data_IF_895030562290
#
_entry.id   IF_895030562290
#
_cell.length_a   1.000
_cell.length_b   1.000
_cell.length_c   1.000
_cell.angle_alpha   90.00
_cell.angle_beta   90.00
_cell.angle_gamma   90.00
#
_symmetry.space_group_name_H-M   'P 1'
#
loop_
_entity.id
_entity.type
_entity.pdbx_description
1 polymer ?
#
# COMPACT_ATOMS: atom_id res chain seq x y z
N UNK A 1 9.87 -31.32 29.10
CA UNK A 1 11.22 -30.45 29.50
C UNK A 1 11.48 -29.98 28.74
N UNK A 2 12.03 -28.81 27.87
CA UNK A 2 11.63 -27.63 28.11
C UNK A 2 11.33 -27.11 26.34
N UNK A 3 10.50 -26.18 26.20
CA UNK A 3 10.56 -25.19 25.30
C UNK A 3 11.85 -23.90 25.18
N UNK A 4 12.55 -23.63 24.18
CA UNK A 4 13.10 -22.42 23.98
C UNK A 4 13.11 -21.75 23.00
N UNK A 5 12.05 -20.75 22.81
CA UNK A 5 11.35 -20.21 22.00
C UNK A 5 12.52 -19.62 20.90
N UNK A 6 12.70 -19.39 20.11
CA UNK A 6 13.23 -18.67 19.28
C UNK A 6 12.54 -16.98 19.03
N UNK A 7 13.21 -16.16 20.09
CA UNK A 7 12.80 -14.63 19.99
C UNK A 7 12.78 -14.38 18.69
N UNK A 8 11.67 -13.46 18.59
CA UNK A 8 11.50 -13.01 17.35
C UNK A 8 12.64 -11.63 17.37
N UNK A 9 12.91 -11.88 16.12
CA UNK A 9 14.47 -10.23 16.29
C UNK A 9 13.30 -9.31 15.45
N UNK A 10 13.76 -8.26 16.79
CA UNK A 10 13.04 -7.19 16.41
C UNK A 10 13.35 -6.61 14.90
N UNK A 11 12.41 -6.28 13.86
CA UNK A 11 13.05 -5.32 12.68
C UNK A 11 13.29 -4.07 13.07
N UNK A 12 14.11 -3.78 14.30
CA UNK A 12 14.22 -2.18 14.68
C UNK A 12 15.56 -1.60 14.03
N UNK A 13 15.25 -1.57 12.50
CA UNK A 13 16.25 -0.77 11.80
C UNK A 13 15.53 0.48 11.59
N UNK A 14 16.12 1.03 13.11
CA UNK A 14 15.28 2.89 12.72
C UNK A 14 16.12 3.55 11.84
N UNK A 15 14.47 3.82 11.06
CA UNK A 15 15.33 4.82 9.79
C UNK A 15 15.58 6.37 10.15
N UNK A 16 16.97 5.84 10.57
CA UNK A 16 17.73 7.48 10.93
C UNK A 16 17.97 8.47 9.86
N UNK A 17 16.87 9.00 9.32
CA UNK A 17 16.98 10.17 8.54
C UNK A 17 15.72 9.92 6.89
N UNK A 18 14.77 10.54 7.12
CA UNK A 18 14.03 11.08 5.70
C UNK A 18 13.77 12.58 6.25
N UNK A 19 15.05 13.29 5.65
CA UNK A 19 14.22 15.09 5.92
C UNK A 19 13.07 15.00 4.55
N UNK A 20 11.85 15.51 5.19
CA UNK A 20 10.45 15.67 4.50
C UNK A 20 10.77 16.02 3.10
N UNK A 21 11.29 15.01 2.07
CA UNK A 21 11.76 15.22 0.49
C UNK A 21 10.36 15.86 0.10
N UNK A 22 8.92 15.65 0.55
CA UNK A 22 7.82 16.13 0.07
C UNK A 22 6.91 16.25 1.11
N UNK A 23 5.69 17.03 1.08
CA UNK A 23 4.27 16.82 1.68
C UNK A 23 3.22 16.29 0.87
N UNK A 24 2.26 15.99 1.06
CA UNK A 24 1.57 15.44 0.50
C UNK A 24 -0.06 15.83 1.07
N UNK A 25 -0.97 16.51 0.79
CA UNK A 25 -2.43 16.37 1.43
C UNK A 25 -3.85 16.24 0.13
N UNK A 26 -4.26 15.32 0.45
CA UNK A 26 -5.34 14.34 -0.09
C UNK A 26 -6.36 14.72 0.21
N UNK A 27 -7.44 15.05 -0.56
CA UNK A 27 -8.73 15.18 -0.17
C UNK A 27 -9.87 13.86 -1.35
N UNK A 28 -10.54 13.14 -0.93
CA UNK A 28 -11.08 12.33 -1.40
C UNK A 28 -12.45 12.39 -1.62
N UNK A 29 -13.53 12.83 -2.59
CA UNK A 29 -14.48 12.81 -2.73
C UNK A 29 -15.57 12.09 -3.30
N UNK A 30 -16.43 11.47 -2.65
CA UNK A 30 -18.01 10.80 -3.98
C UNK A 30 -18.75 11.81 -4.48
N UNK A 31 -18.27 11.76 -5.46
CA UNK A 31 -19.08 12.08 -6.88
C UNK A 31 -20.60 11.91 -7.44
N UNK A 32 -20.94 10.64 -7.09
CA UNK A 32 -22.04 9.72 -7.55
C UNK A 32 -21.97 8.09 -7.23
N UNK A 33 -23.29 7.54 -7.16
CA UNK A 33 -22.88 6.18 -6.53
C UNK A 33 -21.70 5.08 -7.38
N UNK A 34 -21.01 5.06 -6.47
CA UNK A 34 -19.70 4.01 -7.29
C UNK A 34 -18.63 5.00 -8.30
N UNK A 35 -18.53 6.25 -7.97
CA UNK A 35 -17.91 7.77 -8.44
C UNK A 35 -17.41 7.87 -7.34
N UNK A 36 -15.67 7.84 -7.51
CA UNK A 36 -15.00 9.30 -6.66
C UNK A 36 -13.64 9.64 -7.40
N UNK A 37 -13.70 10.72 -6.78
CA UNK A 37 -12.98 11.75 -6.89
C UNK A 37 -11.92 11.98 -5.96
N UNK A 38 -10.05 12.00 -6.03
CA UNK A 38 -9.70 12.71 -5.10
C UNK A 38 -8.84 13.91 -5.62
N UNK A 39 -8.30 14.51 -5.04
CA UNK A 39 -7.40 15.92 -5.42
C UNK A 39 -6.47 15.45 -4.32
N UNK A 40 -5.17 15.59 -5.28
CA UNK A 40 -3.88 15.65 -4.24
C UNK A 40 -3.03 16.70 -4.72
N UNK A 41 -2.36 17.27 -3.40
CA UNK A 41 -1.43 18.39 -3.55
C UNK A 41 -0.04 18.36 -3.02
N UNK A 42 1.07 18.22 -3.97
CA UNK A 42 2.12 17.96 -3.79
C UNK A 42 2.97 19.04 -3.04
N UNK A 43 3.82 19.51 -1.93
CA UNK A 43 4.25 20.39 -1.78
C UNK A 43 5.93 19.61 -1.41
N UNK A 44 6.77 20.18 -2.67
CA UNK A 44 8.25 19.79 -2.82
C UNK A 44 9.24 20.59 -1.47
N UNK A 45 9.67 20.07 -0.91
CA UNK A 45 10.81 20.50 -0.25
C UNK A 45 11.90 21.69 -1.13
N UNK A 46 12.33 22.45 -0.04
CA UNK A 46 12.90 24.09 -0.53
C UNK A 46 14.11 23.16 -1.68
N UNK A 47 14.35 23.20 -2.70
CA UNK A 47 15.48 22.93 -3.85
C UNK A 47 15.03 21.80 -3.95
N UNK A 48 14.06 20.83 -3.96
CA UNK A 48 13.82 19.57 -4.69
C UNK A 48 12.74 19.87 -6.10
N UNK A 49 13.49 19.39 -6.95
CA UNK A 49 12.81 19.67 -8.53
C UNK A 49 12.22 17.82 -8.42
N UNK A 50 10.58 17.30 -8.28
CA UNK A 50 10.26 16.54 -8.68
C UNK A 50 9.06 16.38 -9.22
N UNK A 51 8.77 15.80 -10.66
CA UNK A 51 8.06 15.53 -11.10
C UNK A 51 6.89 14.16 -10.17
N UNK A 52 6.04 14.57 -9.27
CA UNK A 52 4.74 14.17 -8.93
C UNK A 52 4.19 12.48 -9.52
N UNK A 53 4.08 11.69 -9.51
CA UNK A 53 3.71 10.27 -10.36
C UNK A 53 2.25 10.81 -9.44
N UNK A 54 0.85 10.19 -9.90
CA UNK A 54 -0.12 9.51 -9.06
C UNK A 54 -0.57 8.34 -10.16
N UNK A 55 -1.04 7.65 -9.32
CA UNK A 55 -2.38 6.46 -9.44
C UNK A 55 -3.88 6.72 -8.42
N UNK A 56 -4.39 5.63 -9.76
CA UNK A 56 -5.45 5.02 -9.01
C UNK A 56 -5.52 3.65 -9.05
N UNK A 57 -6.02 2.92 -7.43
CA UNK A 57 -5.92 1.87 -7.37
C UNK A 57 -7.09 1.42 -6.85
N UNK A 58 -8.17 0.38 -7.38
CA UNK A 58 -8.92 0.02 -6.58
C UNK A 58 -8.56 -1.54 -5.93
N UNK A 59 -8.85 -1.81 -4.55
CA UNK A 59 -8.19 -3.00 -3.85
C UNK A 59 -9.43 -3.68 -3.63
N UNK A 60 -9.52 -5.29 -3.65
CA UNK A 60 -10.27 -6.21 -3.06
C UNK A 60 -9.62 -6.32 -1.65
N UNK A 61 -10.59 -6.17 -0.37
CA UNK A 61 -10.13 -6.14 0.84
C UNK A 61 -10.48 -7.95 1.39
N UNK A 62 -9.78 -8.86 1.96
CA UNK A 62 -9.99 -9.98 2.67
C UNK A 62 -10.13 -10.83 1.23
N UNK A 63 -10.02 -11.32 0.09
CA UNK A 63 -9.67 -11.64 -1.07
C UNK A 63 -9.15 -13.46 -0.09
N UNK A 64 -9.40 -14.24 -0.48
CA UNK A 64 -9.35 -15.75 -0.34
C UNK A 64 -9.29 -16.77 -1.41
N UNK A 65 -8.51 -17.45 -1.59
CA UNK A 65 -7.82 -17.74 -3.16
C UNK A 65 -7.20 -19.26 -2.52
N UNK A 66 -7.64 -20.39 -3.03
CA UNK A 66 -7.94 -21.76 -3.09
C UNK A 66 -6.15 -21.92 -4.10
N UNK A 67 -5.03 -22.69 -3.15
CA UNK A 67 -3.99 -22.94 -3.91
C UNK A 67 -4.44 -24.00 -4.29
N UNK A 68 -4.31 -24.67 -6.14
CA UNK A 68 -4.52 -25.60 -6.39
C UNK A 68 -3.04 -26.75 -6.43
N UNK A 69 -2.07 -26.43 -6.62
CA UNK A 69 -0.55 -26.78 -6.71
C UNK A 69 0.40 -26.32 -5.58
N UNK A 70 1.29 -27.00 -5.50
CA UNK A 70 2.50 -26.59 -4.41
C UNK A 70 2.46 -26.91 -3.05
N UNK A 71 3.35 -26.32 -2.28
CA UNK A 71 3.87 -26.47 -0.70
C UNK A 71 2.12 -26.29 -0.54
N UNK A 72 1.61 -24.86 -0.68
CA UNK A 72 0.18 -25.20 0.08
C UNK A 72 -1.33 -25.96 -0.89
N UNK A 73 -0.61 -26.80 -1.40
CA UNK A 73 -1.83 -26.98 -2.30
C UNK A 73 -3.23 -27.59 -1.30
N UNK A 74 -4.18 -27.62 -1.38
CA UNK A 74 -6.04 -27.81 -0.88
C UNK A 74 -5.97 -26.45 0.36
N UNK A 75 -4.90 -25.54 0.42
CA UNK A 75 -5.11 -24.48 1.19
C UNK A 75 -5.91 -23.33 0.78
N UNK A 76 -6.17 -22.38 1.76
CA UNK A 76 -6.60 -21.18 1.51
C UNK A 76 -6.03 -20.13 1.83
N UNK A 77 -5.25 -19.04 1.21
CA UNK A 77 -4.42 -17.84 1.19
C UNK A 77 -5.70 -16.80 1.49
N UNK A 78 -5.36 -15.97 2.28
CA UNK A 78 -6.23 -14.78 3.04
C UNK A 78 -5.17 -13.69 2.58
N UNK A 79 -5.97 -12.81 1.41
CA UNK A 79 -4.87 -11.75 0.94
C UNK A 79 -5.58 -10.41 1.67
N UNK A 80 -4.75 -9.28 2.46
CA UNK A 80 -5.25 -8.26 2.93
C UNK A 80 -5.89 -7.36 1.98
N UNK A 81 -5.02 -7.18 1.11
CA UNK A 81 -5.79 -6.71 -0.34
C UNK A 81 -5.15 -6.97 -1.35
N UNK A 82 -5.58 -6.55 -2.43
CA UNK A 82 -5.67 -7.66 -3.77
C UNK A 82 -6.05 -6.52 -4.68
N UNK A 83 -5.08 -5.47 -5.74
CA UNK A 83 -5.03 -4.88 -6.48
C UNK A 83 -6.21 -5.60 -7.98
N UNK A 84 -7.19 -5.09 -7.67
CA UNK A 84 -8.46 -5.27 -9.06
C UNK A 84 -8.21 -4.23 -10.27
N UNK A 85 -7.80 -3.33 -10.36
CA UNK A 85 -7.23 -2.38 -11.42
C UNK A 85 -6.14 -0.96 -10.56
N UNK A 86 -5.61 -0.57 -11.92
CA UNK A 86 -4.46 0.40 -11.68
C UNK A 86 -4.57 1.38 -12.85
N UNK A 87 -4.64 2.51 -12.46
CA UNK A 87 -4.75 3.73 -13.64
C UNK A 87 -3.98 4.64 -13.36
N UNK A 88 -2.90 4.85 -14.28
CA UNK A 88 -1.84 6.27 -14.10
C UNK A 88 -2.74 7.54 -14.13
N UNK A 89 -2.48 8.02 -12.80
CA UNK A 89 -3.02 9.61 -12.98
C UNK A 89 -2.61 10.71 -12.77
N UNK A 90 -2.79 12.12 -13.35
CA UNK A 90 -2.23 13.27 -12.58
C UNK A 90 -1.28 13.27 -13.76
N UNK A 91 -1.34 12.58 -15.42
CA UNK A 91 -0.52 13.41 -16.06
C UNK A 91 -0.69 14.56 -16.74
#
# INVERSE_FOLDING_TARGET
>A
MAATGRNGATLNRAFKGTRDTARTHLSIKRLADDQFGATVTLTAAPGATQPGAACWTVTEHGHNSKVKTGENAGEFLKHDFVVRQYIQAGK
#
